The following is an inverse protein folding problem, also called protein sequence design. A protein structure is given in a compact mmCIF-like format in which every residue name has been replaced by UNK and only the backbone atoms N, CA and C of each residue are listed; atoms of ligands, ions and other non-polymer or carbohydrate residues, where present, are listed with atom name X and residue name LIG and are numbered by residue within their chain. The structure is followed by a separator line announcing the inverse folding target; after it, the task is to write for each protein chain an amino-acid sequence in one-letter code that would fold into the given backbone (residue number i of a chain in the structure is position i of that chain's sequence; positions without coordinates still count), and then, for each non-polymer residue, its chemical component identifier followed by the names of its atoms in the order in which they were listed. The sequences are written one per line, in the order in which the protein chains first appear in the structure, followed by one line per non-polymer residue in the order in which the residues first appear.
data_IF_499217512272
#
_entry.id   IF_499217512272
#
_cell.length_a   1.000
_cell.length_b   1.000
_cell.length_c   1.000
_cell.angle_alpha   90.00
_cell.angle_beta   90.00
_cell.angle_gamma   90.00
#
_symmetry.space_group_name_H-M   'P 1'
#
loop_
_entity.id
_entity.type
_entity.pdbx_description
1 polymer ?
#
# COMPACT_ATOMS: atom_id res chain seq x y z
N UNK A 1 -2.18 7.90 -0.55
CA UNK A 1 -1.88 9.34 -0.85
C UNK A 1 -1.46 8.54 -1.95
N UNK A 2 -2.01 9.37 -3.11
CA UNK A 2 -1.29 9.33 -3.99
C UNK A 2 -1.35 9.93 -5.43
N UNK A 3 -1.07 10.60 -6.81
CA UNK A 3 -1.30 11.12 -7.95
C UNK A 3 -2.73 10.16 -8.52
N UNK A 4 -3.58 9.98 -8.33
CA UNK A 4 -4.50 9.29 -9.30
C UNK A 4 -4.50 9.83 -10.27
N UNK A 5 -4.24 9.62 -11.39
CA UNK A 5 -5.19 10.04 -12.60
C UNK A 5 -6.70 9.82 -12.40
N UNK A 6 -7.29 10.60 -12.51
CA UNK A 6 -9.15 10.93 -12.44
C UNK A 6 -9.46 11.71 -13.74
N UNK A 7 -9.97 11.00 -14.60
CA UNK A 7 -10.71 12.36 -15.55
C UNK A 7 -11.66 13.34 -15.10
N UNK A 8 -11.35 14.91 -15.29
CA UNK A 8 -11.71 15.90 -14.39
C UNK A 8 -13.32 15.34 -14.98
N UNK A 9 -14.18 15.53 -14.08
CA UNK A 9 -16.26 15.71 -14.01
C UNK A 9 -16.19 16.14 -15.73
N UNK A 10 -16.49 15.92 -16.55
CA UNK A 10 -16.98 17.13 -18.05
C UNK A 10 -15.87 17.32 -19.00
N UNK A 11 -14.72 16.83 -18.60
CA UNK A 11 -13.72 17.13 -19.35
C UNK A 11 -12.48 16.04 -19.36
N UNK A 12 -12.18 14.62 -20.33
CA UNK A 12 -11.88 13.78 -20.31
C UNK A 12 -10.21 14.00 -20.07
N UNK A 13 -9.70 15.25 -20.59
CA UNK A 13 -8.30 16.31 -20.94
C UNK A 13 -7.86 16.47 -19.50
N UNK A 14 -8.82 17.22 -18.39
CA UNK A 14 -8.71 17.69 -17.13
C UNK A 14 -7.98 17.19 -16.71
N UNK A 15 -6.70 16.95 -16.63
CA UNK A 15 -5.74 16.69 -15.28
C UNK A 15 -5.57 17.41 -14.50
N UNK A 16 -5.20 17.18 -13.19
CA UNK A 16 -5.64 17.52 -11.97
C UNK A 16 -4.28 16.93 -11.59
N UNK A 17 -3.62 18.32 -11.18
CA UNK A 17 -1.87 18.48 -9.86
C UNK A 17 -2.20 18.16 -8.50
N UNK A 18 -3.68 17.26 -7.93
CA UNK A 18 -3.85 17.38 -6.98
C UNK A 18 -3.98 15.79 -6.32
N UNK A 19 -3.00 15.80 -5.49
CA UNK A 19 -3.09 14.44 -4.06
C UNK A 19 -4.34 14.01 -3.69
N UNK A 20 -4.80 12.90 -3.75
CA UNK A 20 -5.78 12.20 -3.39
C UNK A 20 -5.85 11.12 -1.98
N UNK A 21 -5.91 11.09 -1.36
CA UNK A 21 -6.62 10.17 -0.20
C UNK A 21 -7.90 9.27 -0.79
N UNK A 22 -7.67 8.11 -0.49
CA UNK A 22 -8.25 7.36 -1.13
C UNK A 22 -8.49 6.20 0.70
N UNK A 23 -9.87 5.93 0.89
CA UNK A 23 -10.18 5.12 2.03
C UNK A 23 -10.52 3.87 1.87
N UNK A 24 -9.95 2.44 1.74
CA UNK A 24 -10.24 1.28 1.13
C UNK A 24 -9.72 0.07 2.34
N UNK A 25 -11.17 -0.84 2.22
CA UNK A 25 -11.20 -1.86 3.15
C UNK A 25 -9.64 -3.02 2.74
N UNK A 26 -9.14 -3.49 3.47
CA UNK A 26 -8.19 -4.50 3.08
C UNK A 26 -9.27 -5.84 3.68
N UNK A 27 -8.91 -6.76 2.24
CA UNK A 27 -9.43 -7.67 2.29
C UNK A 27 -8.77 -9.10 2.44
N UNK A 28 -9.33 -10.30 3.35
CA UNK A 28 -9.12 -11.53 3.82
C UNK A 28 -8.98 -12.33 2.28
N UNK A 29 -8.10 -13.17 2.49
CA UNK A 29 -8.06 -14.16 0.96
C UNK A 29 -9.63 -14.74 0.40
N UNK A 30 -10.05 -15.32 1.13
CA UNK A 30 -11.44 -15.73 0.68
C UNK A 30 -12.03 -14.33 -0.01
N UNK A 31 -12.26 -13.38 0.69
CA UNK A 31 -13.07 -11.99 -0.20
C UNK A 31 -12.27 -11.90 -1.00
N UNK A 32 -10.72 -11.59 -1.08
CA UNK A 32 -10.35 -11.35 -2.28
C UNK A 32 -10.40 -12.09 -3.49
N UNK A 33 -10.05 -13.62 -3.59
CA UNK A 33 -10.73 -14.11 -4.32
C UNK A 33 -11.94 -14.59 -5.29
N UNK A 34 -13.33 -14.19 -4.06
CA UNK A 34 -14.09 -13.43 -4.67
C UNK A 34 -14.77 -12.11 -5.44
N UNK A 35 -13.84 -11.45 -4.97
CA UNK A 35 -13.90 -10.25 -5.73
C UNK A 35 -13.32 -10.32 -7.11
N UNK A 36 -13.15 -11.26 -7.88
CA UNK A 36 -12.93 -11.12 -9.35
C UNK A 36 -11.19 -11.36 -8.89
N UNK A 37 -10.41 -11.46 -8.18
CA UNK A 37 -8.55 -11.10 -8.38
C UNK A 37 -8.92 -12.84 -8.90
N UNK A 38 -7.61 -12.95 -9.94
CA UNK A 38 -7.28 -14.14 -10.29
C UNK A 38 -6.58 -14.73 -9.15
N UNK A 39 -6.61 -16.26 -9.46
CA UNK A 39 -5.68 -16.95 -7.89
C UNK A 39 -3.86 -16.87 -8.31
N UNK A 40 -3.57 -16.56 -9.26
CA UNK A 40 -2.27 -16.07 -9.64
C UNK A 40 -2.28 -14.85 -9.26
N UNK A 41 -2.50 -13.85 -9.10
CA UNK A 41 -2.36 -12.66 -8.74
C UNK A 41 -2.45 -12.54 -7.30
N UNK A 42 -2.69 -13.50 -6.22
CA UNK A 42 -3.24 -13.65 -5.03
C UNK A 42 -1.93 -14.61 -4.40
N UNK A 43 -1.15 -14.27 -3.84
CA UNK A 43 0.43 -15.17 -3.42
C UNK A 43 0.30 -14.26 -1.36
N UNK A 44 1.16 -15.17 -0.62
CA UNK A 44 1.72 -14.81 0.51
C UNK A 44 2.33 -13.15 0.63
N UNK A 45 2.79 -12.88 -0.30
CA UNK A 45 3.43 -11.36 -0.29
C UNK A 45 2.38 -10.58 -0.96
N UNK A 46 1.27 -10.88 -1.15
CA UNK A 46 0.20 -9.93 -2.26
C UNK A 46 -1.01 -10.32 -1.21
N UNK A 47 -1.94 -8.55 -1.05
CA UNK A 47 -3.09 -8.31 -0.14
C UNK A 47 -3.86 -7.90 -1.55
N UNK A 48 -5.17 -7.72 -0.74
CA UNK A 48 -6.40 -7.06 -1.78
C UNK A 48 -7.05 -5.91 -0.94
N UNK A 49 -7.07 -4.94 -1.79
CA UNK A 49 -8.25 -3.81 -1.25
C UNK A 49 -9.09 -3.08 -2.15
N UNK A 50 -10.42 -3.14 -1.50
CA UNK A 50 -11.54 -2.39 -2.14
C UNK A 50 -12.94 -3.07 -1.75
N UNK A 51 -14.19 -2.94 -2.31
CA UNK A 51 -15.72 -3.29 -2.21
C UNK A 51 -15.95 -4.43 -2.73
N UNK A 52 -16.38 -5.31 -2.27
CA UNK A 52 -16.30 -6.78 -3.03
C UNK A 52 -18.12 -6.27 -4.16
N UNK A 53 -17.73 -6.71 -5.47
CA UNK A 53 -19.01 -6.16 -6.08
C UNK A 53 -18.93 -4.65 -6.68
N UNK A 54 -17.96 -3.82 -6.41
CA UNK A 54 -17.91 -1.96 -6.25
C UNK A 54 -17.21 -2.31 -8.00
N UNK A 55 -16.99 -1.35 -8.66
CA UNK A 55 -15.69 -1.27 -9.35
C UNK A 55 -14.55 -1.05 -8.99
N UNK A 56 -13.84 -1.48 -9.43
CA UNK A 56 -11.93 -0.52 -8.59
C UNK A 56 -11.84 0.56 -9.71
N UNK A 57 -11.38 1.71 -8.59
CA UNK A 57 -10.88 3.13 -8.95
C UNK A 57 -9.54 3.56 -8.92
N UNK A 58 -8.87 1.97 -8.91
CA UNK A 58 -7.77 1.80 -8.57
C UNK A 58 -6.87 1.37 -10.03
N UNK A 59 -6.33 1.79 -10.88
CA UNK A 59 -5.50 2.22 -12.10
C UNK A 59 -4.01 1.04 -12.74
N UNK A 60 -3.73 1.25 -13.32
CA UNK A 60 -2.06 0.75 -13.54
C UNK A 60 -1.42 1.60 -13.31
N UNK A 61 -1.56 2.66 -13.98
CA UNK A 61 -0.38 4.28 -13.71
C UNK A 61 -0.27 4.52 -12.10
N UNK A 62 -1.41 4.21 -11.13
CA UNK A 62 -0.82 4.43 -9.41
C UNK A 62 -0.21 3.29 -8.84
N UNK A 63 0.59 2.51 -9.77
CA UNK A 63 1.35 1.41 -9.71
C UNK A 63 2.85 1.96 -8.31
N UNK A 64 3.04 1.58 -7.33
CA UNK A 64 4.26 2.12 -6.72
C UNK A 64 3.47 3.25 -5.36
N UNK A 65 2.07 3.60 -5.74
CA UNK A 65 1.71 4.23 -4.52
C UNK A 65 1.44 3.76 -3.07
N UNK A 66 1.85 4.27 -2.18
CA UNK A 66 2.17 3.81 -0.84
C UNK A 66 0.55 3.38 -0.36
N UNK A 67 0.18 2.43 0.44
CA UNK A 67 -0.89 1.50 1.35
C UNK A 67 -0.73 1.86 2.33
N UNK A 68 -1.06 2.87 3.54
CA UNK A 68 -0.90 3.53 5.08
C UNK A 68 -2.37 3.00 5.75
N UNK A 69 -1.81 2.57 6.76
CA UNK A 69 -3.13 1.44 7.90
C UNK A 69 -2.76 2.53 8.65
N UNK A 70 -3.59 3.46 9.52
CA UNK A 70 -3.79 4.11 10.80
C UNK A 70 -3.92 3.60 11.72
N UNK A 71 -3.02 3.41 12.69
CA UNK A 71 -3.32 2.69 14.08
C UNK A 71 -4.25 3.25 15.16
N UNK A 72 -4.89 2.84 16.14
CA UNK A 72 -5.59 3.33 16.84
C UNK A 72 -5.21 5.01 17.91
N UNK A 73 -3.68 4.89 17.91
CA UNK A 73 -2.85 6.12 18.71
C UNK A 73 -2.95 7.20 17.25
N UNK A 74 -3.39 7.37 16.06
CA UNK A 74 -3.02 8.14 14.81
C UNK A 74 -1.97 8.08 14.21
N UNK A 75 -0.95 7.00 14.34
CA UNK A 75 0.03 6.72 13.47
C UNK A 75 0.01 5.68 12.39
N UNK A 76 0.84 6.30 11.31
CA UNK A 76 0.02 5.71 10.11
C UNK A 76 1.66 4.92 9.79
N UNK A 77 1.03 3.88 9.30
CA UNK A 77 2.59 2.35 9.14
C UNK A 77 2.36 2.55 7.28
N UNK A 78 3.15 1.81 6.62
CA UNK A 78 2.90 1.87 5.52
C UNK A 78 3.09 -0.07 5.56
N UNK A 79 1.94 -0.44 5.09
CA UNK A 79 1.76 -1.93 4.81
C UNK A 79 1.65 -2.47 3.50
N UNK A 80 1.96 -1.78 2.39
CA UNK A 80 2.17 -2.18 1.55
C UNK A 80 2.38 -1.38 -0.16
N UNK A 81 2.67 -1.54 -1.56
CA UNK A 81 2.68 -0.97 -2.47
C UNK A 81 1.61 -1.51 -3.41
N UNK A 82 0.99 -0.59 -4.07
CA UNK A 82 0.40 -1.06 -5.27
C UNK A 82 0.51 -1.26 -6.58
N UNK A 83 0.59 -2.90 -7.12
CA UNK A 83 0.80 -2.87 -8.02
C UNK A 83 0.38 -2.39 -9.18
N UNK A 84 0.99 -2.83 -10.24
CA UNK A 84 0.90 -2.30 -11.55
C UNK A 84 -0.33 -3.34 -12.40
N UNK A 85 -0.54 -4.23 -11.66
CA UNK A 85 -2.01 -5.09 -12.57
C UNK A 85 -2.74 -4.74 -12.45
N UNK A 86 -3.06 -4.12 -11.42
CA UNK A 86 -3.94 -3.43 -10.95
C UNK A 86 -5.31 -2.00 -12.50
N UNK A 87 -5.95 -2.75 -12.94
CA UNK A 87 -7.07 -1.74 -13.53
C UNK A 87 -8.37 -1.66 -13.33
N UNK A 88 -8.45 -0.04 -13.65
CA UNK A 88 -9.71 0.70 -13.24
C UNK A 88 -11.00 0.65 -14.30
N UNK A 89 -11.04 -0.52 -15.04
CA UNK A 89 -12.29 -0.60 -16.01
C UNK A 89 -13.32 -0.95 -15.25
N UNK A 90 -14.53 -0.38 -15.72
CA UNK A 90 -16.22 -0.59 -15.71
C UNK A 90 -15.97 -2.37 -15.27
N UNK A 91 -15.41 -2.99 -14.83
CA UNK A 91 -15.61 -4.47 -14.76
C UNK A 91 -15.26 -4.56 -13.08
N UNK A 92 -16.10 -4.93 -12.10
CA UNK A 92 -16.34 -5.30 -10.67
C UNK A 92 -14.89 -6.01 -10.38
N UNK A 93 -14.39 -5.28 -9.72
CA UNK A 93 -12.95 -5.85 -9.42
C UNK A 93 -12.01 -5.04 -7.56
N UNK A 94 -11.08 -5.65 -6.91
CA UNK A 94 -10.58 -4.98 -6.01
C UNK A 94 -9.27 -4.99 -6.72
N UNK A 95 -8.20 -3.77 -6.36
CA UNK A 95 -6.95 -3.56 -6.08
C UNK A 95 -5.85 -5.00 -5.71
N UNK A 96 -5.03 -5.10 -5.98
CA UNK A 96 -3.96 -6.11 -5.64
C UNK A 96 -2.82 -5.19 -5.37
N UNK A 97 -2.12 -5.79 -4.15
CA UNK A 97 -1.12 -4.52 -3.75
C UNK A 97 0.26 -5.96 -3.06
N UNK A 98 1.19 -5.19 -3.22
CA UNK A 98 2.18 -6.18 -2.39
C UNK A 98 2.31 -6.08 -0.97
N UNK A 99 2.47 -6.51 0.08
CA UNK A 99 2.54 -6.02 1.66
C UNK A 99 4.00 -6.24 1.57
N UNK A 100 4.27 -5.11 2.53
CA UNK A 100 5.57 -5.39 2.47
C UNK A 100 6.24 -5.62 4.23
N UNK A 101 5.57 -6.54 4.90
CA UNK A 101 5.89 -7.38 6.01
C UNK A 101 6.91 -8.39 5.81
N UNK A 102 6.70 -9.23 4.34
CA UNK A 102 7.69 -10.17 4.27
C UNK A 102 9.26 -9.57 3.65
N UNK A 103 9.12 -8.46 3.36
CA UNK A 103 10.70 -7.26 2.66
C UNK A 103 11.21 -6.36 3.85
N UNK A 104 10.58 -6.83 5.22
CA UNK A 104 11.63 -5.57 5.80
C UNK A 104 12.51 -6.14 6.23
N UNK A 105 12.67 -7.34 6.22
CA UNK A 105 14.41 -7.54 6.83
C UNK A 105 15.41 -7.13 5.13
N UNK A 106 15.36 -7.14 4.02
CA UNK A 106 15.71 -6.33 2.64
C UNK A 106 15.80 -5.31 3.55
N UNK A 107 14.77 -4.47 3.42
CA UNK A 107 14.83 -3.51 3.38
C UNK A 107 15.65 -2.85 3.99
N UNK A 108 15.40 -3.37 5.60
CA UNK A 108 16.37 -2.63 6.14
C UNK A 108 17.79 -2.68 6.23
N UNK A 109 17.80 -3.87 5.40
CA UNK A 109 19.49 -4.10 4.93
C UNK A 109 19.74 -3.53 3.96
N UNK A 110 19.04 -2.61 2.87
CA UNK A 110 19.40 -1.95 1.88
C UNK A 110 19.25 -0.39 1.97
N UNK A 111 18.91 -0.50 3.49
CA UNK A 111 19.02 1.02 3.87
C UNK A 111 19.38 1.25 5.23
N UNK A 112 20.25 0.61 5.10
CA UNK A 112 21.00 0.57 6.88
C UNK A 112 21.83 1.52 7.29
N UNK A 113 21.83 2.74 6.07
CA UNK A 113 22.52 4.25 6.20
C UNK A 113 21.08 5.27 6.14
N UNK A 114 20.23 4.87 6.27
CA UNK A 114 19.00 5.60 6.27
C UNK A 114 18.58 6.15 7.80
N UNK A 115 17.99 7.32 8.00
CA UNK A 115 17.31 7.85 9.37
C UNK A 115 15.94 6.81 8.89
N UNK A 116 15.84 6.07 10.67
CA UNK A 116 14.64 5.36 11.22
C UNK A 116 13.89 6.40 11.96
N UNK A 117 12.64 6.96 11.31
CA UNK A 117 11.75 7.50 12.31
C UNK A 117 11.02 6.50 13.28
N UNK A 118 11.41 6.59 14.66
CA UNK A 118 10.73 5.55 15.71
C UNK A 118 9.63 6.22 16.46
N UNK A 119 8.72 5.51 16.65
CA UNK A 119 7.75 6.03 17.25
C UNK A 119 7.80 6.54 18.94
N UNK A 120 7.63 7.21 19.29
CA UNK A 120 8.11 7.72 20.68
C UNK A 120 7.94 7.30 21.74
N UNK A 121 6.66 5.81 21.45
CA UNK A 121 6.37 5.41 22.46
C UNK A 121 6.77 3.52 22.04
N UNK A 122 7.43 3.37 21.34
CA UNK A 122 8.31 2.13 21.30
C UNK A 122 9.40 2.43 20.98
N UNK A 123 9.97 2.20 22.16
CA UNK A 123 11.70 2.03 22.11
C UNK A 123 11.73 0.77 21.97
N UNK A 124 12.02 0.43 21.10
CA UNK A 124 13.05 -0.97 20.52
C UNK A 124 14.42 -1.05 21.83
N UNK A 125 13.92 -1.85 22.27
CA UNK A 125 15.34 -2.42 22.89
C UNK A 125 16.47 -2.64 21.72
N UNK A 126 16.92 -1.29 21.48
CA UNK A 126 18.21 -1.44 20.75
C UNK A 126 19.24 -1.91 22.21
N UNK A 127 19.52 -3.18 22.10
CA UNK A 127 20.92 -3.60 22.81
C UNK A 127 21.44 -2.97 22.80
N UNK A 128 21.88 -1.91 23.19
CA UNK A 128 23.66 -1.63 23.02
C UNK A 128 24.95 -2.03 23.11
N UNK A 129 25.17 -2.95 21.97
CA UNK A 129 26.59 -3.57 21.64
C UNK A 129 27.48 -2.41 20.98
N UNK A 130 28.28 -2.02 21.96
CA UNK A 130 29.74 -1.81 21.74
C UNK A 130 29.64 -0.29 21.29
N UNK A 131 29.61 0.57 21.93
CA UNK A 131 30.38 1.92 22.00
C UNK A 131 31.50 1.42 23.55
N UNK A 132 32.96 0.91 23.09
CA UNK A 132 33.78 0.77 23.65
C UNK A 132 34.17 2.52 23.45
N UNK A 133 34.63 3.03 24.25
CA UNK A 133 35.97 4.19 24.10
C UNK A 133 37.02 3.78 23.76
N UNK A 134 37.53 4.18 23.00
CA UNK A 134 38.95 4.87 22.86
C UNK A 134 38.69 6.00 21.77
#
# INVERSE_FOLDING_TARGET
MGWMEFGGEGNPNARTCRPRKLGLPILGRRECLKSGIKPINYHVETGCLGIIGSNSIICNNDAGTAILRRSYSGFYSLIGILSDINNCSNKQGTAVYLKIGPYLNWIYKETKDSCYCFKPFVMPDIKSSHLSAY
#
